data_IF_245993059352
#
_entry.id   IF_245993059352
#
_cell.length_a   1.000
_cell.length_b   1.000
_cell.length_c   1.000
_cell.angle_alpha   90.00
_cell.angle_beta   90.00
_cell.angle_gamma   90.00
#
_symmetry.space_group_name_H-M   'P 1'
#
loop_
_entity.id
_entity.type
_entity.pdbx_description
1 polymer ?
#
# COMPACT_ATOMS: atom_id res chain seq x y z
N UNK A 1 29.08 41.07 23.84
CA UNK A 1 27.84 40.00 23.09
C UNK A 1 26.84 39.75 24.15
N UNK A 2 25.85 40.31 24.80
CA UNK A 2 25.15 39.89 25.77
C UNK A 2 24.04 38.36 25.04
N UNK A 3 23.93 37.57 26.09
CA UNK A 3 22.86 36.44 26.36
C UNK A 3 21.54 37.08 25.81
N UNK A 4 20.88 36.47 24.82
CA UNK A 4 19.54 37.31 24.89
C UNK A 4 19.04 36.00 25.03
N UNK A 5 19.53 34.33 24.39
CA UNK A 5 18.76 33.52 24.38
C UNK A 5 18.43 33.08 25.56
N UNK A 6 18.81 33.38 26.88
CA UNK A 6 18.37 33.02 28.64
C UNK A 6 16.85 33.42 28.47
N UNK A 7 15.93 34.17 27.97
CA UNK A 7 14.75 35.03 28.02
C UNK A 7 13.72 34.87 27.24
N UNK A 8 13.62 33.93 26.50
CA UNK A 8 13.08 33.02 25.37
C UNK A 8 11.75 32.16 26.12
N UNK A 9 10.73 31.92 25.90
CA UNK A 9 9.86 30.97 26.56
C UNK A 9 9.62 30.29 24.91
N UNK A 10 9.93 29.09 25.32
CA UNK A 10 9.65 28.18 23.72
C UNK A 10 8.52 27.80 23.53
N UNK A 11 7.72 27.84 24.31
CA UNK A 11 5.85 27.33 24.37
C UNK A 11 5.35 28.29 23.31
N UNK A 12 5.80 29.28 23.40
CA UNK A 12 4.97 30.49 23.08
C UNK A 12 5.94 31.53 21.69
N UNK A 13 7.04 31.36 21.81
CA UNK A 13 7.81 32.15 20.85
C UNK A 13 8.16 33.29 20.94
N UNK A 14 8.50 33.85 22.80
CA UNK A 14 7.76 35.23 22.97
C UNK A 14 9.10 35.38 24.47
N UNK A 15 9.76 36.58 24.25
CA UNK A 15 10.57 37.39 25.45
C UNK A 15 9.91 37.29 26.83
N UNK A 16 10.52 37.28 27.83
CA UNK A 16 9.86 37.01 29.10
C UNK A 16 9.58 37.77 29.51
N UNK A 17 9.79 39.16 29.24
CA UNK A 17 9.38 40.54 29.37
C UNK A 17 7.47 41.10 28.51
N UNK A 18 8.40 40.69 26.96
CA UNK A 18 6.65 40.34 26.43
C UNK A 18 5.62 39.75 27.04
N UNK A 19 5.60 38.35 27.18
CA UNK A 19 4.91 37.47 27.91
C UNK A 19 4.17 38.05 29.42
N UNK A 20 5.32 38.80 30.08
CA UNK A 20 4.26 39.51 31.51
C UNK A 20 3.90 40.99 31.15
N UNK A 21 4.05 41.43 29.84
CA UNK A 21 3.23 42.60 29.53
C UNK A 21 1.93 42.56 28.62
N UNK A 22 2.02 41.10 28.03
CA UNK A 22 0.79 40.94 27.04
C UNK A 22 -0.17 39.86 28.19
N UNK A 23 0.63 39.32 29.55
CA UNK A 23 -0.45 38.93 30.99
C UNK A 23 -1.22 40.21 31.26
N UNK A 24 -0.64 41.32 31.21
CA UNK A 24 -0.73 42.63 32.45
C UNK A 24 -2.12 42.96 31.28
N UNK A 25 -1.57 43.13 30.25
CA UNK A 25 -2.70 43.49 28.98
C UNK A 25 -3.68 42.58 29.19
N UNK A 26 -4.09 41.50 29.34
CA UNK A 26 -5.28 40.30 28.97
C UNK A 26 -5.09 39.87 28.44
N UNK A 27 -4.10 39.75 26.90
CA UNK A 27 -3.86 39.22 25.93
C UNK A 27 -3.69 37.46 26.32
N UNK A 28 -3.07 37.27 27.53
CA UNK A 28 -2.73 36.23 28.18
C UNK A 28 -3.01 35.90 29.27
N UNK A 29 -4.60 35.24 29.18
CA UNK A 29 -4.85 34.83 30.56
C UNK A 29 -4.72 33.30 30.57
N UNK A 30 -4.17 32.35 31.80
CA UNK A 30 -4.11 30.96 32.16
C UNK A 30 -5.95 29.86 31.37
N UNK A 31 -5.76 29.73 30.62
CA UNK A 31 -6.88 28.85 30.07
C UNK A 31 -7.82 28.49 31.21
N UNK A 32 -9.26 28.44 31.10
CA UNK A 32 -9.60 28.24 32.36
C UNK A 32 -9.57 26.33 32.09
N UNK A 33 -10.32 25.79 32.95
CA UNK A 33 -10.26 24.25 33.46
C UNK A 33 -11.00 24.21 32.00
N UNK A 34 -12.47 24.76 31.80
CA UNK A 34 -13.38 24.75 30.75
C UNK A 34 -12.49 24.78 29.41
N UNK A 35 -11.38 25.73 29.17
CA UNK A 35 -10.85 25.97 27.56
C UNK A 35 -9.83 24.79 27.35
N UNK A 36 -9.40 24.25 28.49
CA UNK A 36 -8.51 22.93 28.30
C UNK A 36 -9.88 21.94 27.92
N UNK A 37 -10.48 22.04 28.36
CA UNK A 37 -11.27 20.87 27.82
C UNK A 37 -12.11 20.98 26.87
N UNK A 38 -12.10 22.15 26.12
CA UNK A 38 -13.02 22.49 24.82
C UNK A 38 -11.90 22.08 23.66
N UNK A 39 -10.56 22.58 24.12
CA UNK A 39 -9.41 22.05 23.54
C UNK A 39 -9.13 20.81 23.17
N UNK A 40 -9.01 19.83 24.12
CA UNK A 40 -9.25 18.74 24.52
C UNK A 40 -10.37 17.66 23.73
N UNK A 41 -11.52 18.95 23.25
CA UNK A 41 -12.55 17.92 22.49
C UNK A 41 -12.01 18.32 20.70
N UNK A 42 -11.60 19.20 20.54
CA UNK A 42 -11.35 19.54 19.38
C UNK A 42 -10.30 19.12 18.95
N UNK A 43 -9.64 18.75 19.63
CA UNK A 43 -7.92 17.78 19.42
C UNK A 43 -8.50 16.65 18.86
N UNK A 44 -9.24 15.76 19.83
CA UNK A 44 -9.72 14.01 19.62
C UNK A 44 -10.60 13.93 18.42
N UNK A 45 -11.53 15.37 18.17
CA UNK A 45 -12.07 15.74 16.88
C UNK A 45 -11.16 15.93 15.64
N UNK A 46 -10.16 16.65 15.84
CA UNK A 46 -9.32 16.43 14.69
C UNK A 46 -8.81 15.64 14.26
N UNK A 47 -8.08 14.45 15.39
CA UNK A 47 -7.08 13.74 14.76
C UNK A 47 -8.27 12.74 14.34
N UNK A 48 -9.65 12.24 14.77
CA UNK A 48 -10.61 11.48 14.15
C UNK A 48 -10.87 11.68 12.65
N UNK A 49 -10.92 13.15 12.32
CA UNK A 49 -10.70 13.68 10.90
C UNK A 49 -9.43 13.81 10.14
N UNK A 50 -8.60 13.74 10.57
CA UNK A 50 -7.29 13.81 10.05
C UNK A 50 -6.69 11.99 9.98
N UNK A 51 -7.46 10.80 11.02
CA UNK A 51 -7.29 9.45 10.73
C UNK A 51 -8.09 9.24 9.71
N UNK A 52 -9.23 9.71 9.37
CA UNK A 52 -10.10 9.20 8.34
C UNK A 52 -9.68 9.45 7.33
N UNK A 53 -9.16 11.03 6.78
CA UNK A 53 -8.33 11.50 5.92
C UNK A 53 -7.38 10.65 5.15
N UNK A 54 -6.51 10.18 6.33
CA UNK A 54 -5.01 9.43 6.11
C UNK A 54 -5.78 7.74 5.42
N UNK A 55 -7.06 7.83 5.94
CA UNK A 55 -7.29 6.57 5.45
C UNK A 55 -7.96 6.70 4.30
N UNK A 56 -8.35 7.81 3.67
CA UNK A 56 -9.00 8.09 2.48
C UNK A 56 -7.90 7.97 1.61
N UNK A 57 -7.10 8.38 1.79
CA UNK A 57 -6.12 8.80 0.95
C UNK A 57 -4.86 7.63 0.72
N UNK A 58 -5.55 6.38 0.89
CA UNK A 58 -4.87 4.89 1.01
C UNK A 58 -5.05 4.30 0.06
N UNK A 59 -4.64 3.88 -1.14
CA UNK A 59 -5.46 2.49 -1.56
C UNK A 59 -5.88 1.32 -1.01
N UNK A 60 -6.87 1.05 -1.20
CA UNK A 60 -7.69 -0.23 -0.57
C UNK A 60 -7.07 -0.87 -0.63
N UNK A 61 -6.55 -1.59 -2.01
CA UNK A 61 -5.60 -2.70 -1.97
C UNK A 61 -4.21 -2.86 -1.18
N UNK A 62 -3.45 -1.67 -1.14
CA UNK A 62 -2.63 -1.55 -0.50
C UNK A 62 -2.72 -1.79 1.23
N UNK A 63 -4.00 -1.36 2.23
CA UNK A 63 -4.39 -1.73 2.99
C UNK A 63 -4.85 -3.16 3.47
N UNK A 64 -5.55 -3.60 2.16
CA UNK A 64 -6.04 -4.73 2.57
C UNK A 64 -4.65 -6.25 1.99
N UNK A 65 -3.58 -5.73 1.62
CA UNK A 65 -2.64 -6.30 1.53
C UNK A 65 -1.96 -6.02 2.48
N UNK A 66 -1.63 -5.28 3.27
CA UNK A 66 -1.03 -4.79 4.86
C UNK A 66 -1.39 -5.97 5.71
N UNK A 67 -2.88 -5.99 5.88
CA UNK A 67 -3.70 -6.69 7.24
C UNK A 67 -3.55 -8.18 6.04
N UNK A 68 -3.32 -8.32 5.12
CA UNK A 68 -3.25 -10.15 5.00
C UNK A 68 -1.55 -10.08 5.42
N UNK A 69 -0.76 -9.56 4.85
CA UNK A 69 0.95 -9.63 4.90
C UNK A 69 1.03 -9.61 6.61
N UNK A 70 -0.02 -9.41 7.87
CA UNK A 70 0.32 -9.21 9.31
C UNK A 70 -0.57 -10.44 9.55
N UNK A 71 -1.62 -10.75 9.11
CA UNK A 71 -1.89 -12.25 9.37
C UNK A 71 -1.67 -13.35 8.86
N UNK A 72 -0.38 -13.61 7.60
CA UNK A 72 0.13 -14.24 7.16
C UNK A 72 1.96 -14.39 8.10
N UNK A 73 2.06 -13.26 8.80
CA UNK A 73 3.07 -13.20 9.67
C UNK A 73 2.83 -13.71 11.22
N UNK A 74 1.32 -13.42 11.39
CA UNK A 74 0.80 -14.16 12.58
C UNK A 74 0.75 -15.60 12.31
N UNK A 75 0.30 -15.89 11.44
CA UNK A 75 0.21 -17.68 11.29
C UNK A 75 1.43 -18.30 11.55
N UNK A 76 2.42 -17.45 9.94
CA UNK A 76 4.31 -18.44 10.30
C UNK A 76 5.09 -18.37 11.30
N UNK A 77 4.27 -16.89 12.16
CA UNK A 77 5.06 -17.08 13.87
C UNK A 77 4.74 -18.36 14.30
N UNK A 78 3.80 -19.19 14.32
CA UNK A 78 3.17 -20.69 14.91
C UNK A 78 3.82 -21.66 13.88
N UNK A 79 4.23 -21.41 13.05
CA UNK A 79 4.85 -22.62 12.45
C UNK A 79 6.10 -23.42 12.88
N UNK A 80 6.45 -24.49 12.67
CA UNK A 80 7.65 -24.45 12.61
C UNK A 80 8.94 -23.90 11.84
N UNK A 81 10.11 -23.78 11.75
CA UNK A 81 11.61 -22.79 10.67
C UNK A 81 11.28 -23.65 9.32
N UNK A 82 11.47 -25.10 9.79
CA UNK A 82 11.62 -26.18 8.92
C UNK A 82 10.42 -26.51 7.90
N UNK A 83 9.96 -26.85 7.00
CA UNK A 83 8.23 -27.40 6.36
C UNK A 83 8.90 -28.81 5.90
N UNK A 84 8.11 -29.77 6.61
CA UNK A 84 8.08 -31.32 6.18
C UNK A 84 6.96 -31.86 5.51
N UNK A 85 7.36 -32.75 5.01
CA UNK A 85 6.76 -33.06 3.91
C UNK A 85 4.69 -33.42 4.62
N UNK A 86 5.09 -33.83 6.07
CA UNK A 86 3.12 -33.46 6.61
C UNK A 86 2.96 -32.14 6.90
N UNK A 87 3.60 -31.23 6.43
CA UNK A 87 3.05 -29.81 6.36
C UNK A 87 1.36 -29.48 5.51
N UNK A 88 0.62 -29.12 6.81
CA UNK A 88 -0.85 -28.98 6.05
C UNK A 88 -1.21 -27.66 5.26
N UNK A 89 -0.44 -26.57 5.01
CA UNK A 89 -0.80 -25.57 4.60
C UNK A 89 -0.12 -25.84 2.70
N UNK A 90 1.00 -26.54 2.93
CA UNK A 90 1.89 -26.86 1.45
C UNK A 90 1.02 -28.11 1.02
N UNK A 91 0.72 -29.11 1.57
CA UNK A 91 -0.50 -29.91 0.89
C UNK A 91 -1.47 -29.23 0.86
N UNK A 92 -2.30 -28.63 1.06
CA UNK A 92 -3.29 -27.89 0.82
C UNK A 92 -3.15 -26.93 -0.37
N UNK A 93 -1.86 -26.28 -0.55
CA UNK A 93 -1.82 -25.29 -1.56
C UNK A 93 -1.76 -26.32 -3.24
N UNK A 94 -0.92 -27.85 -2.37
CA UNK A 94 -0.62 -28.39 -3.64
C UNK A 94 -1.95 -29.52 -4.10
N UNK A 95 -3.03 -29.34 -3.13
CA UNK A 95 -4.33 -30.00 -3.93
C UNK A 95 -5.02 -29.12 -4.83
N UNK A 96 -5.22 -27.67 -4.10
CA UNK A 96 -5.61 -26.67 -4.88
C UNK A 96 -4.84 -26.34 -6.36
N UNK A 97 -3.73 -26.61 -6.64
CA UNK A 97 -3.38 -26.14 -7.53
C UNK A 97 -3.82 -27.13 -8.98
N UNK A 98 -4.79 -26.73 -10.21
CA UNK A 98 -4.61 -27.35 -11.26
C UNK A 98 -3.66 -27.94 -12.32
N UNK A 99 -4.18 -28.99 -12.12
CA UNK A 99 -3.43 -29.82 -13.16
C UNK A 99 -3.42 -29.98 -14.62
N UNK A 100 -2.66 -29.60 -15.44
CA UNK A 100 -3.01 -30.04 -17.24
C UNK A 100 -3.33 -31.17 -17.11
N UNK A 101 -4.33 -31.45 -18.14
CA UNK A 101 -4.08 -32.96 -18.55
C UNK A 101 -5.24 -33.80 -17.83
N UNK A 102 -5.66 -32.99 -16.21
CA UNK A 102 -6.33 -33.84 -15.29
C UNK A 102 -7.84 -33.86 -16.06
N UNK A 103 -8.14 -35.61 -16.05
CA UNK A 103 -9.44 -35.17 -16.43
C UNK A 103 -10.71 -34.89 -15.50
N UNK A 104 -10.73 -35.03 -14.48
CA UNK A 104 -11.56 -34.95 -13.29
C UNK A 104 -11.47 -32.83 -12.75
N UNK A 105 -10.64 -32.44 -13.38
CA UNK A 105 -10.74 -30.89 -13.47
C UNK A 105 -12.10 -29.90 -13.64
N UNK A 106 -12.33 -30.79 -14.94
CA UNK A 106 -13.76 -30.14 -15.10
C UNK A 106 -15.14 -30.03 -14.37
N UNK A 107 -14.93 -31.43 -13.88
CA UNK A 107 -16.29 -31.69 -12.84
C UNK A 107 -15.88 -31.18 -11.03
N UNK A 108 -14.90 -31.01 -11.16
CA UNK A 108 -14.52 -30.20 -9.96
C UNK A 108 -14.22 -28.82 -9.63
N UNK A 109 -14.31 -27.80 -11.35
CA UNK A 109 -14.36 -26.64 -11.25
C UNK A 109 -15.78 -26.26 -11.10
N UNK A 110 -16.44 -27.30 -11.98
CA UNK A 110 -18.28 -26.96 -11.96
C UNK A 110 -18.87 -27.30 -10.55
N UNK A 111 -18.31 -27.75 -9.45
CA UNK A 111 -18.85 -28.13 -8.01
C UNK A 111 -18.67 -27.48 -7.46
N UNK A 112 -17.33 -26.55 -7.51
CA UNK A 112 -16.78 -25.37 -6.72
C UNK A 112 -17.38 -23.91 -7.21
N UNK A 113 -18.27 -24.07 -8.30
CA UNK A 113 -18.69 -23.16 -8.75
C UNK A 113 -20.10 -22.42 -7.91
N UNK A 114 -20.06 -22.19 -6.45
CA UNK A 114 -20.60 -21.84 -5.43
C UNK A 114 -21.04 -20.05 -6.04
N UNK A 115 -22.09 -19.55 -6.58
CA UNK A 115 -22.02 -18.58 -6.87
C UNK A 115 -22.35 -17.50 -5.80
N UNK A 116 -21.32 -16.73 -5.09
CA UNK A 116 -21.14 -15.78 -5.11
C UNK A 116 -20.96 -14.63 -5.56
N UNK A 117 -21.55 -13.46 -5.45
CA UNK A 117 -21.77 -11.79 -6.44
C UNK A 117 -20.56 -11.47 -6.13
N UNK A 118 -19.24 -11.50 -7.64
CA UNK A 118 -18.23 -10.96 -7.77
C UNK A 118 -18.22 -10.10 -8.52
N UNK A 119 -17.60 -8.97 -8.30
CA UNK A 119 -17.58 -7.86 -8.88
C UNK A 119 -17.59 -8.24 -10.26
N UNK A 120 -17.70 -7.45 -11.23
CA UNK A 120 -17.76 -7.27 -12.31
C UNK A 120 -16.39 -6.52 -13.08
N UNK A 121 -15.96 -7.62 -14.03
CA UNK A 121 -14.57 -8.01 -14.78
C UNK A 121 -14.83 -7.33 -16.02
N UNK A 122 -13.65 -6.70 -16.58
CA UNK A 122 -13.99 -6.57 -18.23
C UNK A 122 -13.21 -7.58 -19.00
N UNK A 123 -14.71 -8.28 -19.83
CA UNK A 123 -14.09 -9.12 -20.75
C UNK A 123 -13.68 -9.55 -22.16
N UNK A 124 -12.91 -8.47 -22.67
CA UNK A 124 -12.51 -7.99 -23.79
C UNK A 124 -11.02 -8.33 -23.98
N UNK A 125 -10.44 -8.09 -24.82
CA UNK A 125 -8.80 -7.59 -24.91
C UNK A 125 -8.24 -6.81 -24.49
N UNK A 126 -7.40 -6.65 -24.04
CA UNK A 126 -6.79 -5.20 -23.44
C UNK A 126 -5.16 -5.63 -23.73
N UNK A 127 -4.56 -3.89 -23.63
CA UNK A 127 -3.23 -4.15 -23.42
C UNK A 127 -2.68 -4.78 -22.29
N UNK A 128 -1.47 -4.92 -23.07
CA UNK A 128 -0.34 -5.22 -21.17
C UNK A 128 0.44 -4.15 -20.49
N UNK A 129 -0.30 -3.94 -19.50
CA UNK A 129 0.78 -3.15 -18.41
C UNK A 129 1.70 -3.58 -17.45
N UNK A 130 2.58 -3.04 -16.93
CA UNK A 130 3.64 -3.03 -16.46
C UNK A 130 2.97 -3.69 -14.54
N UNK A 131 2.29 -3.74 -14.39
CA UNK A 131 1.42 -3.81 -13.24
C UNK A 131 0.29 -4.95 -13.47
N UNK A 132 0.46 -5.75 -14.68
CA UNK A 132 -1.30 -6.57 -15.15
C UNK A 132 -1.81 -6.25 -14.64
N UNK A 133 -2.39 -5.09 -14.51
CA UNK A 133 -4.35 -4.87 -14.15
C UNK A 133 -5.00 -4.87 -15.20
N UNK A 134 -5.85 -5.60 -15.16
CA UNK A 134 -6.84 -5.46 -15.59
C UNK A 134 -8.08 -3.94 -15.96
N UNK A 135 -8.32 -3.64 -17.14
CA UNK A 135 -9.03 -2.63 -17.37
C UNK A 135 -9.98 -2.64 -16.49
N UNK A 136 -11.20 -1.88 -15.76
CA UNK A 136 -12.63 -1.45 -15.53
C UNK A 136 -13.67 -2.19 -15.95
N UNK A 137 -14.65 -2.65 -15.76
CA UNK A 137 -15.54 -3.36 -16.17
C UNK A 137 -16.57 -2.44 -17.41
N UNK A 138 -16.70 -1.21 -17.63
CA UNK A 138 -17.08 0.28 -17.46
C UNK A 138 -15.85 0.20 -19.12
N UNK A 139 -14.71 -0.06 -19.11
CA UNK A 139 -13.77 -0.05 -19.99
C UNK A 139 -14.40 -0.17 -21.72
N UNK A 140 -14.20 1.03 -22.60
CA UNK A 140 -14.41 1.15 -24.18
C UNK A 140 -13.65 -0.26 -24.89
N UNK A 141 -12.59 -0.38 -23.82
CA UNK A 141 -11.87 -1.26 -25.55
C UNK A 141 -10.65 -0.67 -26.39
N UNK A 142 -11.41 1.41 -26.35
CA UNK A 142 -10.37 2.16 -26.95
C UNK A 142 -9.16 2.31 -26.28
N UNK A 143 -7.76 2.14 -27.18
CA UNK A 143 -6.61 2.55 -26.32
C UNK A 143 -6.63 4.07 -26.86
N UNK A 144 -6.22 5.06 -25.36
CA UNK A 144 -6.21 6.05 -26.09
C UNK A 144 -4.84 6.49 -24.97
N UNK A 145 -3.53 5.82 -24.74
CA UNK A 145 -2.13 5.81 -24.25
C UNK A 145 -1.75 6.66 -25.11
N UNK A 146 -0.49 7.12 -24.98
CA UNK A 146 0.94 7.79 -25.66
C UNK A 146 1.42 6.97 -26.10
N UNK A 147 1.27 5.50 -25.88
CA UNK A 147 2.73 4.50 -26.16
C UNK A 147 3.69 4.10 -25.61
N UNK A 148 3.80 4.93 -24.37
CA UNK A 148 4.71 4.61 -23.42
C UNK A 148 4.86 3.14 -22.94
N UNK A 149 3.63 2.27 -22.57
CA UNK A 149 3.51 1.32 -21.96
C UNK A 149 4.56 0.27 -22.87
N UNK A 150 3.88 0.43 -24.29
CA UNK A 150 4.50 -0.40 -25.50
C UNK A 150 6.19 -0.08 -25.73
N UNK A 151 6.29 1.02 -25.87
CA UNK A 151 7.94 1.42 -25.76
C UNK A 151 8.41 0.76 -24.58
N UNK A 152 8.00 0.91 -23.33
CA UNK A 152 8.87 0.30 -22.14
C UNK A 152 9.00 -1.30 -22.62
N UNK A 153 8.18 -2.02 -23.08
CA UNK A 153 8.10 -2.92 -23.32
C UNK A 153 9.46 -3.60 -24.44
N UNK A 154 9.27 -2.67 -25.80
CA UNK A 154 10.13 -2.97 -26.48
C UNK A 154 11.81 -2.74 -26.19
N UNK A 155 11.85 -1.98 -25.34
CA UNK A 155 13.03 -1.06 -24.20
C UNK A 155 13.78 -2.42 -23.76
N UNK A 156 12.74 -3.23 -23.11
CA UNK A 156 13.06 -4.14 -21.79
C UNK A 156 13.65 -5.98 -23.00
N UNK A 157 12.64 -5.38 -24.09
CA UNK A 157 13.18 -6.77 -24.54
C UNK A 157 14.48 -6.48 -25.21
N UNK A 158 14.88 -5.23 -25.89
CA UNK A 158 15.50 -5.08 -26.63
C UNK A 158 17.08 -5.07 -25.93
N UNK A 159 16.93 -4.80 -24.37
CA UNK A 159 17.68 -4.54 -23.40
C UNK A 159 18.01 -6.61 -23.19
N UNK A 160 17.69 -7.25 -22.71
CA UNK A 160 17.69 -8.93 -22.68
C UNK A 160 18.35 -9.51 -24.15
N UNK A 161 17.86 -9.05 -24.93
CA UNK A 161 18.32 -9.02 -26.30
C UNK A 161 19.52 -9.06 -26.53
N UNK A 162 20.14 -7.63 -26.10
CA UNK A 162 21.61 -7.21 -26.04
C UNK A 162 22.47 -8.08 -25.17
N UNK A 163 21.67 -8.54 -23.81
CA UNK A 163 22.69 -9.02 -23.03
C UNK A 163 23.03 -10.23 -23.02
N UNK A 164 21.91 -11.12 -23.95
CA UNK A 164 22.56 -12.42 -24.52
C UNK A 164 22.58 -12.55 -25.37
N UNK A 165 22.94 -11.40 -26.59
CA UNK A 165 24.05 -11.34 -27.53
C UNK A 165 25.29 -11.16 -26.98
N UNK A 166 25.60 -10.26 -25.73
CA UNK A 166 26.76 -9.72 -25.37
C UNK A 166 27.46 -11.15 -24.76
N UNK A 167 26.95 -12.05 -23.62
CA UNK A 167 27.08 -12.75 -23.39
C UNK A 167 27.57 -14.02 -24.21
N UNK A 168 26.95 -14.52 -25.53
CA UNK A 168 27.63 -15.19 -26.50
C UNK A 168 28.49 -14.77 -27.15
N UNK A 169 28.76 -13.23 -27.45
CA UNK A 169 29.81 -13.03 -27.72
C UNK A 169 31.35 -13.06 -26.99
N UNK A 170 30.95 -12.89 -25.38
CA UNK A 170 31.69 -13.29 -24.15
C UNK A 170 32.20 -14.56 -24.18
N UNK A 171 31.83 -15.61 -24.26
CA UNK A 171 31.58 -16.67 -24.36
C UNK A 171 32.20 -17.87 -25.33
N UNK A 172 32.59 -16.83 -26.38
CA UNK A 172 33.09 -17.40 -28.18
C UNK A 172 34.50 -17.50 -27.61
N UNK A 173 35.20 -16.92 -27.33
CA UNK A 173 36.74 -16.20 -27.10
C UNK A 173 37.16 -16.95 -25.81
N UNK A 174 36.26 -17.67 -25.35
CA UNK A 174 37.00 -19.16 -23.86
C UNK A 174 36.63 -20.48 -24.44
#
# INVERSE_FOLDING_TARGET
>A
MSNVAANERPEKKLTTAEYLQARKRGKHKKDSAEDIARKQREEVLQRAAEERHKLWNKGITQVEERQNKLADIQHEMTKSFARSAKDEDLNDMYKSRPREGDTMLEYLSSKRDGKNPQKPTYQGPFPANRFNLRPGYRWDGVDRSNGFEQQYFAKLSSQVAIEEDAYKYCAEDM
#
